data_IF_969401886538
#
_entry.id   IF_969401886538
#
_cell.length_a   1.000
_cell.length_b   1.000
_cell.length_c   1.000
_cell.angle_alpha   90.00
_cell.angle_beta   90.00
_cell.angle_gamma   90.00
#
_symmetry.space_group_name_H-M   'P 1'
#
loop_
_entity.id
_entity.type
_entity.pdbx_description
1 polymer ?
#
# COMPACT_ATOMS: atom_id res chain seq x y z
N UNK A 1 2.62 10.67 21.13
CA UNK A 1 2.64 11.29 19.54
C UNK A 1 1.29 10.40 18.93
N UNK A 2 1.06 10.67 18.06
CA UNK A 2 -0.37 9.98 17.07
C UNK A 2 0.47 9.37 16.18
N UNK A 3 0.49 8.09 16.18
CA UNK A 3 1.01 6.71 15.19
C UNK A 3 -0.40 7.33 14.03
N UNK A 4 1.04 7.06 12.84
CA UNK A 4 0.13 6.86 11.28
C UNK A 4 -0.32 5.81 11.27
N UNK A 5 -1.37 5.89 10.73
CA UNK A 5 -2.18 4.87 10.93
C UNK A 5 -2.92 4.53 8.91
N UNK A 6 -2.28 3.25 8.64
CA UNK A 6 -3.19 3.14 6.93
C UNK A 6 -3.84 2.31 7.43
N UNK A 7 -5.32 1.93 6.10
CA UNK A 7 -6.32 1.26 6.60
C UNK A 7 -6.58 0.57 5.03
N UNK A 8 -6.40 -0.67 4.70
CA UNK A 8 -7.09 -0.91 3.26
C UNK A 8 -7.62 -2.41 3.42
N UNK A 9 -9.34 -2.53 2.32
CA UNK A 9 -9.50 -3.65 2.50
C UNK A 9 -9.84 -3.94 1.29
N UNK A 10 -9.32 -5.37 0.98
CA UNK A 10 -9.90 -6.00 -0.33
C UNK A 10 -11.01 -7.10 -0.15
N UNK A 11 -11.87 -7.16 -1.10
CA UNK A 11 -12.97 -7.64 -1.49
C UNK A 11 -12.82 -8.88 -1.77
N UNK A 12 -12.66 -9.92 -1.38
CA UNK A 12 -12.61 -11.27 -2.16
C UNK A 12 -14.08 -11.77 -2.69
N UNK A 13 -14.99 -11.10 -2.22
CA UNK A 13 -16.42 -11.06 -3.33
C UNK A 13 -16.33 -11.92 -4.89
N UNK A 14 -15.42 -11.26 -5.47
CA UNK A 14 -15.37 -11.52 -6.79
C UNK A 14 -14.50 -13.34 -6.81
N UNK A 15 -13.81 -13.39 -5.84
CA UNK A 15 -13.01 -14.53 -5.70
C UNK A 15 -13.73 -15.83 -5.49
N UNK A 16 -15.03 -16.32 -6.59
CA UNK A 16 -15.53 -17.25 -6.10
C UNK A 16 -16.50 -17.43 -4.79
N UNK A 17 -17.81 -18.16 -4.56
CA UNK A 17 -18.01 -18.78 -3.03
C UNK A 17 -17.37 -19.30 -1.85
N UNK A 18 -16.85 -19.08 -0.73
CA UNK A 18 -17.80 -18.30 -0.13
C UNK A 18 -17.51 -16.65 -0.10
N UNK A 19 -18.80 -15.31 -0.23
CA UNK A 19 -18.17 -13.89 -0.41
C UNK A 19 -17.40 -13.89 1.47
N UNK A 20 -16.29 -12.53 1.21
CA UNK A 20 -16.00 -11.80 2.58
C UNK A 20 -15.00 -11.04 1.73
N UNK A 21 -14.33 -10.19 3.13
CA UNK A 21 -13.69 -9.12 2.99
C UNK A 21 -12.53 -9.30 3.80
N UNK A 22 -11.25 -9.08 3.62
CA UNK A 22 -10.47 -9.21 4.72
C UNK A 22 -9.83 -7.64 4.94
N UNK A 23 -9.61 -6.99 6.04
CA UNK A 23 -9.32 -5.74 6.26
C UNK A 23 -7.83 -5.69 6.68
N UNK A 24 -7.01 -4.70 6.52
CA UNK A 24 -5.56 -4.59 7.13
C UNK A 24 -5.69 -3.51 7.38
N UNK A 25 -5.32 -3.38 8.70
CA UNK A 25 -4.85 -2.05 9.04
C UNK A 25 -3.13 -1.83 9.44
N UNK A 26 -2.32 -0.84 9.18
CA UNK A 26 -1.00 -0.80 9.55
C UNK A 26 -0.85 0.10 10.24
N UNK A 27 -0.03 0.35 11.60
CA UNK A 27 0.30 1.77 12.32
C UNK A 27 2.11 1.61 12.55
N UNK A 28 2.62 3.03 11.88
CA UNK A 28 3.31 3.44 12.42
C UNK A 28 3.84 4.20 13.48
N UNK A 29 4.61 4.47 13.92
CA UNK A 29 4.76 5.22 15.03
C UNK A 29 5.22 6.88 14.58
N UNK A 30 5.65 6.67 12.82
CA UNK A 30 6.01 7.83 12.55
C UNK A 30 6.68 7.95 11.26
N UNK A 31 6.32 8.67 10.30
CA UNK A 31 6.44 8.77 8.88
C UNK A 31 7.91 8.76 7.99
N UNK A 32 8.71 9.25 8.72
CA UNK A 32 10.22 9.12 7.95
C UNK A 32 11.29 8.44 8.80
N UNK A 33 12.11 7.25 8.12
CA UNK A 33 13.10 6.90 9.03
C UNK A 33 14.31 7.23 8.14
N UNK A 34 15.45 6.74 9.05
CA UNK A 34 16.76 7.03 8.65
C UNK A 34 17.35 6.14 7.91
N UNK A 35 18.14 5.59 6.54
CA UNK A 35 18.64 4.23 6.20
C UNK A 35 19.77 3.58 7.53
N UNK A 36 19.58 2.54 7.43
CA UNK A 36 19.93 1.56 8.49
C UNK A 36 19.06 1.51 9.50
N UNK A 37 17.74 2.48 9.69
CA UNK A 37 17.05 2.16 11.27
C UNK A 37 16.09 1.18 10.68
N UNK A 38 15.73 0.66 12.00
CA UNK A 38 14.70 -0.67 11.89
C UNK A 38 13.21 -0.17 11.99
N UNK A 39 12.90 0.33 10.74
CA UNK A 39 11.10 0.08 11.09
C UNK A 39 9.91 -0.67 11.66
N UNK A 40 9.99 0.01 13.29
CA UNK A 40 8.55 -0.97 13.69
C UNK A 40 7.68 -0.86 13.42
N UNK A 41 6.57 -1.49 13.26
CA UNK A 41 5.03 -1.28 12.45
C UNK A 41 4.05 -2.16 13.22
N UNK A 42 2.97 -1.83 13.94
CA UNK A 42 2.45 -2.96 14.25
C UNK A 42 0.98 -2.97 13.27
N UNK A 43 0.58 -4.27 12.54
CA UNK A 43 -0.13 -4.71 11.63
C UNK A 43 -1.27 -5.59 12.24
N UNK A 44 -2.71 -5.37 11.65
CA UNK A 44 -3.73 -5.37 12.38
C UNK A 44 -4.87 -6.41 10.92
N UNK A 45 -4.70 -7.46 10.78
CA UNK A 45 -5.14 -8.44 9.67
C UNK A 45 -6.81 -9.02 10.28
N UNK A 46 -7.70 -8.59 10.00
CA UNK A 46 -9.11 -8.57 10.00
C UNK A 46 -9.72 -9.54 8.68
N UNK A 47 -9.28 -11.49 9.42
CA UNK A 47 -10.34 -12.22 7.58
C UNK A 47 -11.58 -12.15 8.26
N UNK A 48 -12.43 -12.00 7.64
CA UNK A 48 -14.29 -11.68 7.80
C UNK A 48 -14.57 -12.65 6.15
N UNK A 49 -13.79 -13.34 5.84
CA UNK A 49 -14.20 -14.63 4.40
C UNK A 49 -14.47 -15.77 5.06
N UNK A 50 -14.66 -16.61 4.92
CA UNK A 50 -14.87 -17.91 5.30
C UNK A 50 -13.33 -18.96 4.64
N UNK A 51 -12.79 -18.39 4.13
CA UNK A 51 -11.07 -18.86 4.04
C UNK A 51 -10.19 -18.76 4.93
N UNK A 52 -9.08 -19.31 5.17
CA UNK A 52 -7.89 -19.26 5.61
C UNK A 52 -7.31 -18.53 4.86
N UNK A 53 -6.34 -17.53 5.33
CA UNK A 53 -5.19 -16.78 4.74
C UNK A 53 -4.27 -18.00 5.09
N UNK A 54 -3.78 -18.39 3.77
CA UNK A 54 -2.22 -19.23 3.77
C UNK A 54 -0.78 -18.45 3.78
N UNK A 55 -0.86 -16.64 3.26
CA UNK A 55 0.31 -16.45 4.02
C UNK A 55 -0.47 -14.85 4.02
N UNK A 56 0.63 -14.00 5.12
CA UNK A 56 0.44 -12.68 5.12
C UNK A 56 2.27 -12.12 5.30
N UNK A 57 2.38 -11.21 4.13
CA UNK A 57 3.96 -10.87 3.86
C UNK A 57 4.11 -9.08 3.78
N UNK A 58 4.80 -8.68 4.60
CA UNK A 58 5.30 -7.45 5.20
C UNK A 58 6.29 -6.79 4.16
N UNK A 59 6.21 -6.05 3.44
CA UNK A 59 6.92 -6.01 2.01
C UNK A 59 8.22 -4.32 1.90
N UNK A 60 9.06 -4.06 2.18
CA UNK A 60 9.65 -2.43 1.88
C UNK A 60 10.03 -2.52 0.55
N UNK A 61 8.93 -1.93 -0.30
CA UNK A 61 8.74 -0.96 -1.37
C UNK A 61 9.47 0.14 -1.87
N UNK A 62 10.55 0.13 -2.74
CA UNK A 62 11.14 1.29 -3.50
C UNK A 62 10.02 2.02 -4.38
N UNK A 63 9.32 2.76 -5.09
CA UNK A 63 9.03 3.41 -6.12
C UNK A 63 10.03 4.13 -6.61
N UNK A 64 10.50 4.20 -8.03
CA UNK A 64 10.92 5.20 -8.84
C UNK A 64 9.69 5.53 -9.85
N UNK A 65 9.44 6.94 -10.10
CA UNK A 65 8.67 7.37 -11.50
C UNK A 65 9.50 8.29 -12.04
N UNK A 66 10.07 8.00 -13.21
CA UNK A 66 11.17 8.82 -14.31
C UNK A 66 9.83 9.60 -15.58
N UNK A 67 9.88 10.68 -15.56
CA UNK A 67 9.17 11.39 -16.68
C UNK A 67 10.12 12.00 -17.05
N UNK A 68 10.26 11.78 -19.07
CA UNK A 68 11.07 12.32 -19.73
C UNK A 68 10.01 13.52 -20.85
N UNK A 69 10.68 14.64 -20.53
CA UNK A 69 10.18 15.62 -21.37
C UNK A 69 10.74 15.94 -22.80
N UNK A 70 9.61 15.80 -23.65
CA UNK A 70 10.66 16.46 -24.80
C UNK A 70 11.12 17.75 -24.83
N UNK A 71 12.44 17.95 -25.93
CA UNK A 71 12.78 19.41 -25.72
C UNK A 71 11.82 20.65 -27.07
N UNK A 72 10.69 20.00 -27.50
CA UNK A 72 9.94 20.36 -28.43
C UNK A 72 8.67 21.05 -28.42
N UNK A 73 8.06 20.76 -26.59
CA UNK A 73 6.61 20.88 -26.72
C UNK A 73 6.59 22.31 -26.53
N UNK A 74 7.52 23.01 -25.97
CA UNK A 74 6.72 24.48 -26.83
C UNK A 74 6.70 24.71 -28.70
N UNK A 75 6.61 24.01 -29.43
CA UNK A 75 6.59 24.15 -30.73
C UNK A 75 5.10 23.73 -30.96
N UNK A 76 4.25 23.03 -30.34
CA UNK A 76 2.65 23.15 -30.83
C UNK A 76 1.86 24.03 -29.77
N UNK A 77 1.94 25.47 -29.30
CA UNK A 77 1.33 26.20 -28.54
C UNK A 77 0.93 27.32 -29.95
N UNK A 78 1.26 27.42 -31.25
CA UNK A 78 1.12 28.26 -32.18
C UNK A 78 0.01 27.53 -33.19
N UNK A 79 -1.20 27.01 -32.83
CA UNK A 79 -2.32 27.07 -33.76
C UNK A 79 -3.32 27.51 -33.83
#
# INVERSE_FOLDING_TARGET
MKNVEFKDEVDFTCCSLPFGTVSIKIALPRTGYKIGEVITCSVMVYNRTRKALKECSLQVVLKTQFEAMSRYEHVNEKK
#
